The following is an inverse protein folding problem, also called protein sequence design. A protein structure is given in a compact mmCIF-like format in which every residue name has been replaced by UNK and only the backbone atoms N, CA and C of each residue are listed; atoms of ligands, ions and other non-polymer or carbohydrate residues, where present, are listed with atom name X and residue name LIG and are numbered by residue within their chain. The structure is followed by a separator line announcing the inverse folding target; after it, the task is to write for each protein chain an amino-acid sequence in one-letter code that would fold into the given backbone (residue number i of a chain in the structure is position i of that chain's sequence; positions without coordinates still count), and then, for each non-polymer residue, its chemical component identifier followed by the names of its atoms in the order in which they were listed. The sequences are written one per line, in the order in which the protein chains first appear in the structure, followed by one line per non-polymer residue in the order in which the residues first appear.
data_IF_706641371367
#
_entry.id   IF_706641371367
#
_cell.length_a   1.000
_cell.length_b   1.000
_cell.length_c   1.000
_cell.angle_alpha   90.00
_cell.angle_beta   90.00
_cell.angle_gamma   90.00
#
_symmetry.space_group_name_H-M   'P 1'
#
loop_
_entity.id
_entity.type
_entity.pdbx_description
1 polymer ?
#
# COMPACT_ATOMS: atom_id res chain seq x y z
N UNK A 1 -6.87 8.59 10.44
CA UNK A 1 -7.56 9.80 9.84
C UNK A 1 -7.73 10.41 10.90
N UNK A 2 -7.59 11.97 10.44
CA UNK A 2 -8.31 12.78 11.17
C UNK A 2 -10.15 12.71 10.67
N UNK A 3 -10.46 12.93 11.86
CA UNK A 3 -12.22 13.34 11.19
C UNK A 3 -12.26 14.65 10.89
N UNK A 4 -13.26 14.13 10.00
CA UNK A 4 -13.58 15.64 9.18
C UNK A 4 -12.79 15.82 8.01
N UNK A 5 -11.88 15.60 8.19
CA UNK A 5 -10.63 15.67 6.65
C UNK A 5 -10.90 14.61 5.34
N UNK A 6 -11.24 13.84 5.98
CA UNK A 6 -11.95 12.40 4.66
C UNK A 6 -13.14 12.91 4.05
N UNK A 7 -14.13 13.27 4.82
CA UNK A 7 -15.66 13.58 4.26
C UNK A 7 -14.88 14.83 3.42
N UNK A 8 -14.42 15.86 3.37
CA UNK A 8 -13.83 16.74 2.82
C UNK A 8 -12.80 16.22 1.69
N UNK A 9 -11.98 15.31 1.76
CA UNK A 9 -11.39 14.81 0.42
C UNK A 9 -12.17 13.84 -0.43
N UNK A 10 -13.37 13.57 0.05
CA UNK A 10 -14.22 12.83 -0.79
C UNK A 10 -15.27 14.15 -1.63
N UNK A 11 -15.60 15.08 -0.45
CA UNK A 11 -16.18 16.01 -1.67
C UNK A 11 -15.84 16.85 -2.78
N UNK A 12 -14.09 16.61 -2.36
CA UNK A 12 -13.80 17.50 -3.47
C UNK A 12 -13.23 16.32 -4.12
N UNK A 13 -13.00 15.28 -4.33
CA UNK A 13 -12.86 14.16 -5.04
C UNK A 13 -13.92 13.92 -6.39
N UNK A 14 -15.13 14.07 -5.98
CA UNK A 14 -16.52 14.46 -6.72
C UNK A 14 -16.63 15.64 -7.72
N UNK A 15 -16.30 16.88 -6.90
CA UNK A 15 -16.18 18.05 -7.36
C UNK A 15 -15.35 18.28 -8.68
N UNK A 16 -14.39 17.15 -8.45
CA UNK A 16 -13.14 16.77 -9.32
C UNK A 16 -12.97 15.38 -10.30
N UNK A 17 -14.04 15.21 -10.74
CA UNK A 17 -14.15 13.52 -10.89
C UNK A 17 -12.91 12.90 -10.58
N UNK A 18 -13.12 13.20 -9.54
CA UNK A 18 -12.07 11.47 -8.96
C UNK A 18 -12.80 10.70 -8.62
N UNK A 19 -12.28 9.45 -9.32
CA UNK A 19 -13.51 8.27 -8.96
C UNK A 19 -12.63 7.17 -8.11
N UNK A 20 -11.44 7.17 -7.88
CA UNK A 20 -11.22 6.42 -6.83
C UNK A 20 -9.95 7.12 -5.72
N UNK A 21 -9.90 6.73 -4.68
CA UNK A 21 -9.33 7.10 -3.59
C UNK A 21 -8.31 6.45 -2.98
N UNK A 22 -7.41 6.51 -1.89
CA UNK A 22 -6.34 5.52 -1.06
C UNK A 22 -7.38 5.14 0.21
N UNK A 23 -7.44 3.86 0.94
CA UNK A 23 -7.20 3.87 1.93
C UNK A 23 -6.48 3.32 2.77
N UNK A 24 -5.80 4.10 3.32
CA UNK A 24 -4.29 3.46 3.75
C UNK A 24 -4.56 2.81 5.44
N UNK A 25 -5.32 1.51 4.77
CA UNK A 25 -5.14 0.64 6.30
C UNK A 25 -4.55 -0.28 6.00
N UNK A 26 -3.58 -0.49 6.36
CA UNK A 26 -2.53 -1.83 6.00
C UNK A 26 -3.23 -3.12 7.18
N UNK A 27 -3.43 -4.15 6.18
CA UNK A 27 -3.90 -5.31 6.52
C UNK A 27 -2.94 -6.30 7.26
N UNK A 28 -2.98 -6.64 8.83
CA UNK A 28 -2.12 -7.12 9.41
C UNK A 28 -1.75 -8.49 8.34
N UNK A 29 -2.63 -9.45 8.15
CA UNK A 29 -1.90 -10.67 7.15
C UNK A 29 -0.93 -10.18 6.28
N UNK A 30 -1.10 -9.10 5.30
CA UNK A 30 -0.48 -8.60 4.32
C UNK A 30 0.73 -7.92 4.95
N UNK A 31 0.79 -7.23 5.82
CA UNK A 31 1.90 -6.93 6.27
C UNK A 31 3.35 -7.85 6.75
N UNK A 32 2.77 -8.50 8.07
CA UNK A 32 3.45 -10.24 8.44
C UNK A 32 3.73 -10.83 7.31
N UNK A 33 3.41 -10.85 5.86
CA UNK A 33 4.12 -11.71 4.73
C UNK A 33 5.31 -10.75 4.22
N UNK A 34 5.23 -9.27 4.27
CA UNK A 34 5.67 -8.47 3.72
C UNK A 34 7.36 -8.57 4.54
N UNK A 35 7.02 -8.95 5.86
CA UNK A 35 8.18 -8.77 6.91
C UNK A 35 8.79 -9.86 7.29
N UNK A 36 8.14 -11.18 6.36
CA UNK A 36 9.18 -12.21 7.17
C UNK A 36 9.78 -12.76 5.79
N UNK A 37 10.91 -12.14 6.76
CA UNK A 37 12.50 -11.99 5.68
C UNK A 37 13.30 -11.47 6.92
N UNK A 38 12.96 -10.40 8.21
CA UNK A 38 13.33 -9.37 9.42
C UNK A 38 12.67 -10.08 10.66
N UNK A 39 13.90 -9.67 11.52
CA UNK A 39 13.66 -9.50 12.83
C UNK A 39 11.98 -8.89 13.45
N UNK A 40 11.22 -9.73 13.86
CA UNK A 40 10.17 -9.30 14.07
C UNK A 40 10.11 -8.89 15.48
N UNK A 41 10.40 -7.56 15.79
CA UNK A 41 10.95 -6.79 17.66
C UNK A 41 9.79 -7.47 18.28
N UNK A 42 9.15 -8.27 19.00
CA UNK A 42 8.04 -9.06 19.38
C UNK A 42 6.94 -7.60 20.78
N UNK A 43 8.29 -6.51 21.13
CA UNK A 43 7.76 -5.43 22.29
C UNK A 43 6.71 -4.20 21.39
N UNK A 44 6.85 -4.41 19.91
CA UNK A 44 6.06 -3.71 19.02
C UNK A 44 4.72 -4.39 18.83
N UNK A 45 4.55 -5.30 18.56
CA UNK A 45 3.60 -6.11 18.59
C UNK A 45 1.94 -5.81 19.43
N UNK A 46 2.62 -5.53 21.03
CA UNK A 46 1.55 -6.01 22.08
C UNK A 46 0.91 -4.37 22.39
N UNK A 47 1.86 -3.30 21.97
CA UNK A 47 1.20 -1.70 21.45
C UNK A 47 0.20 -1.78 20.52
N UNK A 48 0.56 -2.36 19.38
CA UNK A 48 -0.25 -2.15 17.92
C UNK A 48 -1.74 -3.02 17.74
N UNK A 49 -1.82 -4.00 18.68
CA UNK A 49 -3.09 -4.57 19.13
C UNK A 49 -4.46 -3.66 19.45
N UNK A 50 -4.26 -2.76 20.66
CA UNK A 50 -5.05 -1.82 20.68
C UNK A 50 -5.78 -1.01 19.66
N UNK A 51 -4.40 -0.29 19.19
CA UNK A 51 -4.55 0.91 17.80
C UNK A 51 -5.24 -0.02 16.68
N UNK A 52 -4.84 -1.15 16.58
CA UNK A 52 -5.29 -2.15 15.44
C UNK A 52 -6.69 -1.96 15.45
N UNK A 53 -7.17 -2.02 16.41
CA UNK A 53 -9.05 -2.01 16.42
C UNK A 53 -9.62 -0.89 16.03
N UNK A 54 -9.25 0.11 16.49
CA UNK A 54 -9.90 1.51 16.58
C UNK A 54 -9.64 1.91 15.03
N UNK A 55 -8.29 1.58 14.53
CA UNK A 55 -8.06 1.91 12.97
C UNK A 55 -8.68 0.99 12.04
N UNK A 56 -8.85 -0.26 12.39
CA UNK A 56 -9.75 -0.68 11.50
C UNK A 56 -11.07 -0.70 11.48
N UNK A 57 -11.93 -0.24 12.70
CA UNK A 57 -13.32 0.53 12.39
C UNK A 57 -13.56 1.75 11.49
N UNK A 58 -12.61 2.59 11.64
CA UNK A 58 -12.24 4.18 11.12
C UNK A 58 -11.96 3.58 9.57
N UNK A 59 -11.09 2.57 9.35
CA UNK A 59 -11.33 2.01 7.79
C UNK A 59 -12.42 1.35 7.16
N UNK A 60 -13.23 0.94 7.98
CA UNK A 60 -14.36 0.42 7.16
C UNK A 60 -15.52 1.39 7.14
N UNK A 61 -15.09 2.31 8.19
CA UNK A 61 -16.33 3.33 8.15
C UNK A 61 -15.67 4.89 6.98
N UNK A 62 -14.39 4.52 6.84
CA UNK A 62 -14.08 5.20 5.33
C UNK A 62 -14.46 4.60 4.07
N UNK A 63 -14.36 3.65 4.34
CA UNK A 63 -14.63 2.82 3.14
C UNK A 63 -15.59 2.94 2.26
N UNK A 64 -17.24 2.30 3.51
CA UNK A 64 -18.69 2.70 3.31
C UNK A 64 -18.69 4.31 3.12
N UNK A 65 -17.79 4.85 3.22
CA UNK A 65 -18.28 6.41 2.89
C UNK A 65 -17.72 6.60 1.52
N UNK A 66 -16.52 6.28 0.90
CA UNK A 66 -16.39 6.46 -0.32
C UNK A 66 -17.09 5.52 -1.19
N UNK A 67 -17.67 4.35 -0.58
CA UNK A 67 -18.41 3.58 -1.76
C UNK A 67 -19.90 4.16 -2.14
N UNK A 68 -20.60 4.90 -0.56
CA UNK A 68 -21.61 5.59 -0.66
C UNK A 68 -21.68 6.91 -1.58
N UNK A 69 -20.24 7.33 -1.86
CA UNK A 69 -19.91 8.83 -2.71
C UNK A 69 -19.37 8.28 -4.04
N UNK A 70 -19.88 7.16 -4.17
CA UNK A 70 -19.43 6.69 -5.89
C UNK A 70 -18.12 6.56 -5.99
N UNK A 71 -17.29 6.66 -5.13
CA UNK A 71 -15.72 6.70 -5.21
C UNK A 71 -15.23 5.43 -5.22
N UNK A 72 -14.26 4.02 -5.76
CA UNK A 72 -13.84 3.45 -5.37
C UNK A 72 -12.40 3.12 -5.00
N UNK A 73 -11.98 2.10 -4.15
CA UNK A 73 -10.75 2.02 -3.14
C UNK A 73 -10.39 0.63 -3.51
N UNK A 74 -9.05 0.27 -2.84
CA UNK A 74 -8.70 -1.23 -3.30
C UNK A 74 -9.33 -1.72 -2.42
N UNK A 75 -9.31 -3.11 -2.18
CA UNK A 75 -10.02 -4.08 -0.90
C UNK A 75 -8.59 -4.38 0.20
N UNK A 76 -7.82 -3.87 -0.45
CA UNK A 76 -6.50 -4.39 0.54
C UNK A 76 -5.13 -3.43 0.40
N UNK A 77 -4.73 -3.07 0.91
CA UNK A 77 -3.85 -2.44 0.88
C UNK A 77 -2.62 -2.17 2.28
N UNK A 78 -1.24 -2.25 1.86
CA UNK A 78 0.16 -2.66 2.37
C UNK A 78 1.42 -1.94 1.82
N UNK A 79 2.74 -1.96 2.81
CA UNK A 79 3.52 -1.43 2.49
C UNK A 79 4.02 -0.41 3.85
N UNK A 80 3.19 0.14 4.38
CA UNK A 80 3.62 1.19 5.15
C UNK A 80 4.69 0.97 5.89
N UNK A 81 4.81 -0.18 6.66
CA UNK A 81 5.52 -0.71 7.80
C UNK A 81 6.47 -0.92 7.08
N UNK A 82 6.70 -1.18 6.03
CA UNK A 82 8.24 -1.82 5.02
C UNK A 82 8.48 -0.36 4.28
N UNK A 83 8.13 0.55 4.70
CA UNK A 83 8.69 2.21 4.00
C UNK A 83 10.45 1.74 4.87
N UNK A 84 10.97 1.79 3.78
CA UNK A 84 12.20 1.85 3.63
C UNK A 84 13.06 0.56 4.08
N UNK A 85 12.52 -0.25 3.98
CA UNK A 85 12.90 -1.95 4.33
C UNK A 85 12.52 -2.93 3.71
N UNK A 86 11.54 -3.17 2.83
CA UNK A 86 11.30 -3.60 1.86
C UNK A 86 12.08 -4.89 0.61
N UNK A 87 12.11 -5.79 1.26
CA UNK A 87 12.86 -6.90 0.65
C UNK A 87 12.16 -7.31 -0.47
N UNK A 88 12.86 -8.34 -1.21
CA UNK A 88 12.88 -9.09 -2.54
C UNK A 88 11.98 -10.19 -2.27
N UNK A 89 12.33 -11.11 -0.94
CA UNK A 89 11.53 -12.26 -0.61
C UNK A 89 10.05 -12.13 -0.18
N UNK A 90 10.29 -10.53 0.60
CA UNK A 90 9.17 -10.18 1.06
C UNK A 90 7.72 -10.08 -0.20
N UNK A 91 8.25 -9.35 -1.18
CA UNK A 91 7.58 -9.12 -2.03
C UNK A 91 7.50 -10.16 -2.74
N UNK A 92 8.35 -11.11 -3.17
CA UNK A 92 7.99 -12.39 -3.94
C UNK A 92 6.80 -13.23 -3.15
N UNK A 93 7.19 -13.37 -1.51
CA UNK A 93 6.10 -14.16 -0.58
C UNK A 93 4.02 -13.10 -0.79
N UNK A 94 4.81 -12.30 -1.12
CA UNK A 94 3.28 -11.30 -1.48
C UNK A 94 2.21 -11.77 -2.22
N UNK A 95 3.05 -11.57 -3.49
CA UNK A 95 2.90 -11.88 -5.03
C UNK A 95 1.90 -13.34 -5.13
N UNK A 96 2.51 -13.88 -4.08
CA UNK A 96 2.63 -15.48 -4.13
C UNK A 96 1.11 -15.74 -3.37
N UNK A 97 0.93 -14.91 -2.14
CA UNK A 97 -0.45 -15.10 -1.21
C UNK A 97 -1.16 -14.05 -1.15
N UNK A 98 -1.35 -13.05 -2.64
CA UNK A 98 -2.04 -12.09 -2.34
C UNK A 98 -3.51 -12.99 -2.40
N UNK A 99 -4.58 -11.96 -1.81
CA UNK A 99 -6.05 -12.40 -1.54
C UNK A 99 -6.93 -11.80 -2.89
N UNK A 100 -7.74 -12.47 -3.48
CA UNK A 100 -8.49 -12.14 -4.26
C UNK A 100 -8.95 -10.89 -4.22
N UNK A 101 -9.29 -9.89 -5.73
CA UNK A 101 -9.58 -8.44 -5.30
C UNK A 101 -8.14 -7.84 -5.76
N UNK A 102 -8.71 -6.31 -5.61
CA UNK A 102 -7.53 -5.23 -5.75
C UNK A 102 -6.51 -5.26 -4.37
N UNK A 103 -5.40 -5.15 -4.53
CA UNK A 103 -3.97 -5.19 -3.40
C UNK A 103 -3.36 -3.93 -4.31
N UNK A 104 -2.95 -2.89 -2.80
CA UNK A 104 -2.01 -1.79 -3.15
C UNK A 104 -0.95 -2.41 -2.65
N UNK A 105 0.27 -1.96 -3.03
CA UNK A 105 1.59 -2.28 -2.14
C UNK A 105 1.97 -1.36 -2.51
N UNK A 106 2.05 -0.35 -1.28
CA UNK A 106 3.04 1.19 -1.28
C UNK A 106 4.45 0.86 -1.01
N UNK A 107 5.29 1.78 -2.00
CA UNK A 107 6.61 1.13 -2.41
C UNK A 107 7.03 3.19 -3.00
N UNK A 108 8.52 3.55 -3.00
CA UNK A 108 8.89 4.79 -3.09
C UNK A 108 9.82 4.08 -3.67
N UNK A 109 10.13 3.28 -5.00
CA UNK A 109 10.82 3.18 -5.86
C UNK A 109 11.41 4.79 -6.63
N UNK A 110 13.05 4.83 -7.12
CA UNK A 110 13.72 6.01 -7.84
C UNK A 110 15.13 5.64 -7.89
N UNK A 111 15.90 6.75 -8.46
CA UNK A 111 17.18 6.64 -8.39
C UNK A 111 17.94 7.43 -7.67
N UNK A 112 19.09 7.09 -7.25
CA UNK A 112 19.57 7.86 -6.18
C UNK A 112 20.36 8.74 -6.64
N UNK A 113 20.23 10.00 -7.36
CA UNK A 113 20.88 10.85 -8.13
C UNK A 113 21.52 12.17 -7.08
N UNK A 114 21.81 12.92 -7.89
CA UNK A 114 22.32 14.30 -6.95
C UNK A 114 21.23 15.03 -6.33
N UNK A 115 19.78 15.10 -6.87
CA UNK A 115 18.46 15.72 -6.89
C UNK A 115 18.17 15.13 -5.54
N UNK A 116 18.12 13.80 -4.91
CA UNK A 116 18.05 13.21 -4.12
C UNK A 116 18.52 12.77 -3.01
N UNK A 117 20.09 13.20 -3.21
CA UNK A 117 21.05 13.46 -2.25
C UNK A 117 21.24 14.47 -1.24
N UNK A 118 20.65 15.76 -2.14
CA UNK A 118 20.58 17.04 -1.85
C UNK A 118 19.17 17.08 -1.09
N UNK A 119 18.28 16.50 -1.11
CA UNK A 119 16.84 16.45 -0.70
C UNK A 119 16.52 15.80 0.85
N UNK A 120 16.43 16.75 1.49
CA UNK A 120 16.30 16.10 3.12
C UNK A 120 14.98 15.26 3.31
N UNK A 121 15.63 13.90 3.07
CA UNK A 121 14.62 12.52 3.38
C UNK A 121 15.89 11.46 4.01
N UNK A 122 15.06 10.74 4.97
CA UNK A 122 15.78 9.67 5.36
C UNK A 122 15.56 8.46 4.07
N UNK A 123 14.89 8.46 3.45
CA UNK A 123 14.40 7.35 2.16
C UNK A 123 15.52 7.79 0.84
N UNK A 124 16.65 7.31 0.73
CA UNK A 124 17.51 7.72 -0.07
C UNK A 124 17.67 6.46 -0.81
N UNK A 125 18.86 5.46 -0.10
CA UNK A 125 19.32 3.93 -0.65
C UNK A 125 18.50 3.30 -0.79
N UNK A 126 17.52 3.26 -0.10
CA UNK A 126 16.26 2.10 0.26
C UNK A 126 15.63 2.39 -1.15
N UNK A 127 15.34 3.50 -1.93
CA UNK A 127 14.58 4.01 -3.23
C UNK A 127 15.18 3.17 -4.32
N UNK A 128 16.75 3.18 -4.29
CA UNK A 128 17.17 2.14 -5.67
C UNK A 128 16.70 0.34 -5.08
N UNK A 129 16.91 -0.20 -4.15
CA UNK A 129 16.59 -0.95 -3.72
C UNK A 129 15.02 -1.69 -3.93
N UNK A 130 14.25 -0.42 -4.06
CA UNK A 130 12.69 -0.85 -4.42
C UNK A 130 12.65 -0.68 -5.97
N UNK A 131 13.23 -0.37 -6.27
CA UNK A 131 13.65 0.42 -7.69
C UNK A 131 13.96 -1.15 -8.40
N UNK A 132 14.87 -1.83 -7.50
CA UNK A 132 15.35 -3.55 -8.18
C UNK A 132 14.55 -4.10 -8.17
N UNK A 133 14.35 -4.12 -6.59
CA UNK A 133 12.86 -5.06 -6.62
C UNK A 133 11.87 -5.15 -7.43
N UNK A 134 11.60 -4.35 -7.95
CA UNK A 134 10.12 -3.85 -8.66
C UNK A 134 10.33 -4.24 -10.20
N UNK A 135 11.79 -4.40 -10.62
CA UNK A 135 12.37 -4.50 -12.11
C UNK A 135 12.84 -5.72 -12.41
N UNK A 136 13.17 -6.74 -10.97
CA UNK A 136 13.52 -7.44 -11.14
C UNK A 136 12.96 -8.77 -12.05
N UNK A 137 13.63 -9.81 -12.87
CA UNK A 137 12.85 -10.57 -13.69
C UNK A 137 12.19 -11.63 -12.86
N UNK A 138 12.59 -12.13 -11.45
CA UNK A 138 11.98 -13.01 -10.62
C UNK A 138 10.10 -12.33 -10.79
N UNK A 139 10.48 -11.33 -9.75
CA UNK A 139 9.03 -10.87 -9.50
C UNK A 139 8.52 -10.65 -10.92
N UNK A 140 8.55 -10.21 -11.92
CA UNK A 140 8.07 -9.97 -13.05
C UNK A 140 7.62 -11.11 -13.86
N UNK A 141 7.97 -12.41 -13.38
CA UNK A 141 7.48 -13.70 -14.06
C UNK A 141 6.61 -14.11 -12.73
N UNK A 142 7.05 -14.19 -11.50
CA UNK A 142 5.80 -14.59 -10.63
C UNK A 142 4.65 -13.55 -11.09
N UNK A 143 4.21 -12.50 -11.02
CA UNK A 143 3.27 -11.82 -11.88
C UNK A 143 2.82 -12.63 -13.19
N UNK A 144 3.57 -12.36 -13.98
CA UNK A 144 3.04 -13.39 -15.29
C UNK A 144 2.44 -14.81 -14.95
N UNK A 145 3.07 -15.34 -13.98
CA UNK A 145 2.71 -17.11 -13.38
C UNK A 145 1.40 -16.74 -12.68
N UNK A 146 1.35 -16.19 -11.67
CA UNK A 146 -0.23 -15.81 -10.87
C UNK A 146 -1.14 -15.06 -11.75
N UNK A 147 -0.91 -15.01 -13.26
CA UNK A 147 -1.87 -14.19 -13.34
C UNK A 147 -2.56 -12.87 -13.16
N UNK A 148 -1.85 -12.43 -11.88
CA UNK A 148 -1.57 -11.00 -11.60
C UNK A 148 -1.77 -9.74 -12.54
N UNK A 149 -2.72 -9.05 -12.29
CA UNK A 149 -3.16 -8.32 -13.39
C UNK A 149 -2.56 -6.35 -13.09
N UNK A 150 -1.51 -6.33 -13.09
CA UNK A 150 -1.03 -4.69 -12.83
C UNK A 150 -2.29 -3.55 -13.52
N UNK A 151 -2.87 -3.17 -12.54
CA UNK A 151 -3.53 -1.60 -12.72
C UNK A 151 -3.07 -1.07 -12.01
N UNK A 152 -4.03 0.68 -12.50
CA UNK A 152 -3.21 1.97 -11.88
C UNK A 152 -4.91 2.58 -11.50
N UNK A 153 -4.97 3.21 -10.67
CA UNK A 153 -5.78 4.05 -10.02
C UNK A 153 -7.16 4.44 -11.22
N UNK A 154 -6.39 4.81 -12.07
CA UNK A 154 -7.90 5.03 -13.29
C UNK A 154 -8.46 3.99 -13.67
N UNK A 155 -7.89 3.09 -14.16
CA UNK A 155 -8.69 1.41 -14.09
C UNK A 155 -9.53 1.26 -12.96
N UNK A 156 -8.99 1.50 -11.71
CA UNK A 156 -10.40 1.08 -11.05
C UNK A 156 -11.52 1.90 -10.77
N UNK A 157 -11.39 3.34 -11.03
CA UNK A 157 -12.01 4.50 -11.04
C UNK A 157 -13.17 4.38 -12.40
N UNK A 158 -12.52 3.53 -12.94
CA UNK A 158 -13.45 3.00 -14.16
C UNK A 158 -14.54 1.52 -14.31
N UNK A 159 -14.08 0.88 -13.15
CA UNK A 159 -14.22 -0.45 -12.65
C UNK A 159 -15.38 -0.31 -11.61
N UNK A 160 -15.80 0.90 -11.54
CA UNK A 160 -17.44 1.39 -10.32
C UNK A 160 -18.45 1.53 -10.83
#
# INVERSE_FOLDING_TARGET
MLPGLFPLALRLARKHAIGAIRISHEESRLRAVLSSGGELNTSVLLKQGIQARGLKLLARDAREMAERAGISSTDYFCGIAQTGVLTREGVERLLETLPEGTTELMCHPGYVDEDLRQTRTRLQGSRQTELEILTDTSVRKIVATRGIRLINYGFLAQAA
#
